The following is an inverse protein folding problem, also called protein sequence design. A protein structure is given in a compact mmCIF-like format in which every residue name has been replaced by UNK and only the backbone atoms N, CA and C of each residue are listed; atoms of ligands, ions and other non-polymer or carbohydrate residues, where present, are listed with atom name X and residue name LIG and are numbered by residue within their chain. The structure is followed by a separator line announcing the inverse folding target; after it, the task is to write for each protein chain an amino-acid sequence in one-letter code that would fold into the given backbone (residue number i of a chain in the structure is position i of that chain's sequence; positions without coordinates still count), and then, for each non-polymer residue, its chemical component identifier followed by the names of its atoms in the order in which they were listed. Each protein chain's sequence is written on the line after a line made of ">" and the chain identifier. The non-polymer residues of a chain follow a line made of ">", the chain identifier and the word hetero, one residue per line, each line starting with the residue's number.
data_IF_050248104341
#
_entry.id   IF_050248104341
#
_cell.length_a   1.000
_cell.length_b   1.000
_cell.length_c   1.000
_cell.angle_alpha   90.00
_cell.angle_beta   90.00
_cell.angle_gamma   90.00
#
_symmetry.space_group_name_H-M   'P 1'
#
loop_
_entity.id
_entity.type
_entity.pdbx_description
1 polymer ?
#
# COMPACT_ATOMS: atom_id res chain seq x y z
N UNK A 1 -16.38 7.38 -29.71
CA UNK A 1 -15.33 6.14 -29.62
C UNK A 1 -14.94 6.08 -31.06
N UNK A 2 -15.87 5.20 -31.14
CA UNK A 2 -15.90 4.60 -32.90
C UNK A 2 -15.62 5.71 -34.15
N UNK A 3 -15.93 7.16 -33.78
CA UNK A 3 -15.71 8.27 -34.48
C UNK A 3 -14.73 8.72 -34.67
N UNK A 4 -13.51 8.63 -33.70
CA UNK A 4 -12.22 8.95 -33.02
C UNK A 4 -11.04 7.88 -33.29
N UNK A 5 -11.88 6.35 -33.49
CA UNK A 5 -10.61 5.78 -33.19
C UNK A 5 -9.26 5.49 -33.33
N UNK A 6 -8.69 6.33 -34.40
CA UNK A 6 -7.32 6.70 -34.91
C UNK A 6 -7.12 8.03 -34.23
N UNK A 7 -7.36 8.63 -33.10
CA UNK A 7 -6.87 9.76 -32.47
C UNK A 7 -7.70 9.54 -31.09
N UNK A 8 -7.84 8.70 -30.44
CA UNK A 8 -8.54 9.13 -29.32
C UNK A 8 -7.99 7.09 -28.47
N UNK A 9 -7.40 7.11 -27.60
CA UNK A 9 -7.12 6.37 -26.07
C UNK A 9 -7.96 6.51 -25.34
N UNK A 10 -8.83 5.38 -25.10
CA UNK A 10 -9.79 5.03 -23.97
C UNK A 10 -9.35 4.34 -22.85
N UNK A 11 -8.38 4.76 -21.70
CA UNK A 11 -8.10 3.94 -20.37
C UNK A 11 -9.28 3.59 -19.51
N UNK A 12 -10.23 2.61 -19.13
CA UNK A 12 -10.82 2.62 -18.02
C UNK A 12 -10.16 1.68 -17.01
N UNK A 13 -10.61 2.02 -15.29
CA UNK A 13 -10.06 0.67 -14.31
C UNK A 13 -11.02 1.68 -13.01
N UNK A 14 -10.86 0.70 -12.46
CA UNK A 14 -11.58 0.29 -11.22
C UNK A 14 -11.69 -1.32 -11.01
N UNK A 15 -12.42 -1.86 -9.91
CA UNK A 15 -12.46 -3.01 -9.24
C UNK A 15 -12.64 -3.89 -10.28
N UNK A 16 -12.59 -5.35 -10.00
CA UNK A 16 -13.18 -6.24 -10.93
C UNK A 16 -14.55 -6.44 -11.03
N UNK A 17 -15.17 -6.32 -9.86
CA UNK A 17 -16.09 -6.51 -9.67
C UNK A 17 -17.21 -5.54 -10.50
N UNK A 18 -16.96 -3.93 -9.98
CA UNK A 18 -17.68 -3.07 -10.46
C UNK A 18 -17.40 -2.62 -12.01
N UNK A 19 -16.24 -3.02 -12.43
CA UNK A 19 -15.78 -3.10 -14.41
C UNK A 19 -16.53 -4.50 -14.85
N UNK A 20 -16.29 -5.77 -14.56
CA UNK A 20 -17.75 -6.31 -14.88
C UNK A 20 -18.99 -6.25 -14.89
N UNK A 21 -19.05 -5.30 -13.92
CA UNK A 21 -20.97 -4.44 -14.16
C UNK A 21 -21.03 -3.73 -15.11
N UNK A 22 -20.15 -2.34 -15.22
CA UNK A 22 -19.51 -1.57 -16.36
C UNK A 22 -19.57 -2.50 -18.01
N UNK A 23 -18.88 -3.23 -17.77
CA UNK A 23 -18.27 -4.05 -19.37
C UNK A 23 -19.60 -4.53 -19.79
N UNK A 24 -20.66 -5.21 -19.11
CA UNK A 24 -21.82 -5.72 -19.23
C UNK A 24 -23.05 -4.64 -19.33
N UNK A 25 -23.19 -3.49 -19.09
CA UNK A 25 -24.23 -2.41 -19.06
C UNK A 25 -24.77 -2.68 -20.64
N UNK A 26 -23.98 -2.96 -22.06
CA UNK A 26 -24.71 -2.93 -22.95
C UNK A 26 -23.51 -4.03 -24.22
N UNK A 27 -24.38 -4.79 -24.83
CA UNK A 27 -23.53 -6.04 -25.29
C UNK A 27 -21.88 -5.58 -26.53
N UNK A 28 -22.49 -4.29 -26.92
CA UNK A 28 -21.63 -3.74 -27.58
C UNK A 28 -20.34 -2.70 -27.23
N UNK A 29 -20.53 -2.84 -26.07
CA UNK A 29 -19.56 -2.11 -25.31
C UNK A 29 -18.11 -3.03 -25.06
N UNK A 30 -18.68 -3.70 -24.27
CA UNK A 30 -17.44 -5.05 -24.11
C UNK A 30 -16.55 -5.53 -24.95
N UNK A 31 -17.18 -5.64 -26.60
CA UNK A 31 -15.97 -5.47 -27.80
C UNK A 31 -15.34 -4.55 -27.62
N UNK A 32 -15.87 -3.43 -27.41
CA UNK A 32 -15.01 -1.86 -27.26
C UNK A 32 -13.90 -2.22 -26.94
N UNK A 33 -13.82 -2.54 -25.46
CA UNK A 33 -12.45 -2.79 -24.58
C UNK A 33 -11.80 -4.60 -24.76
N UNK A 34 -11.20 -4.27 -25.99
CA UNK A 34 -10.32 -5.87 -26.62
C UNK A 34 -9.30 -6.36 -25.55
N UNK A 35 -8.62 -5.36 -24.71
CA UNK A 35 -7.72 -5.62 -23.90
C UNK A 35 -7.74 -5.26 -22.45
N UNK A 36 -7.67 -6.16 -21.30
CA UNK A 36 -8.13 -6.71 -19.95
C UNK A 36 -6.90 -6.44 -19.18
N UNK A 37 -6.31 -5.82 -18.45
CA UNK A 37 -5.17 -6.00 -17.54
C UNK A 37 -5.01 -6.42 -16.06
N UNK A 38 -4.92 -7.11 -15.59
CA UNK A 38 -5.29 -7.35 -13.70
C UNK A 38 -4.66 -7.12 -13.16
N UNK A 39 -4.75 -6.34 -12.49
CA UNK A 39 -3.57 -6.23 -11.06
C UNK A 39 -3.50 -6.88 -10.06
N UNK A 40 -2.78 -7.97 -9.60
CA UNK A 40 -2.77 -8.66 -8.61
C UNK A 40 -2.07 -7.70 -7.46
N UNK A 41 -2.83 -7.96 -6.20
CA UNK A 41 -2.45 -7.75 -4.86
C UNK A 41 -0.91 -8.24 -4.79
N UNK A 42 -0.06 -6.59 -4.39
CA UNK A 42 1.63 -7.09 -3.54
C UNK A 42 1.30 -8.15 -2.88
N UNK A 43 2.42 -9.43 -2.81
CA UNK A 43 2.75 -10.28 -1.75
C UNK A 43 3.30 -9.37 -0.62
N UNK A 44 3.27 -10.29 0.16
CA UNK A 44 4.06 -9.90 1.90
C UNK A 44 5.46 -9.72 1.62
N UNK A 45 5.84 -10.42 0.72
CA UNK A 45 7.42 -9.90 0.18
C UNK A 45 7.88 -8.96 -0.14
N UNK A 46 7.05 -8.39 -1.23
CA UNK A 46 7.07 -7.59 -1.87
C UNK A 46 5.96 -5.64 -1.52
N UNK A 47 5.08 -6.12 -0.21
CA UNK A 47 4.81 -4.91 0.46
C UNK A 47 5.81 -4.46 1.31
N UNK A 48 6.45 -5.93 2.32
CA UNK A 48 7.79 -5.32 2.76
C UNK A 48 9.10 -4.62 1.81
N UNK A 49 9.10 -5.04 0.54
CA UNK A 49 10.16 -4.19 -0.16
C UNK A 49 9.76 -3.02 -0.32
N UNK A 50 8.74 -2.77 -0.87
CA UNK A 50 7.74 -1.44 -1.45
C UNK A 50 7.84 -0.49 0.10
N UNK A 51 7.75 -0.92 1.62
CA UNK A 51 8.07 -0.26 2.87
C UNK A 51 9.32 0.29 2.89
N UNK A 52 10.23 -0.86 2.66
CA UNK A 52 11.78 -0.80 2.62
C UNK A 52 12.38 0.89 1.93
N UNK A 53 11.29 0.50 0.62
CA UNK A 53 11.77 1.80 -0.87
C UNK A 53 11.18 3.05 -0.49
N UNK A 54 10.36 3.11 0.87
CA UNK A 54 9.61 4.24 0.92
C UNK A 54 10.59 4.83 2.82
N UNK A 55 11.35 4.11 3.44
CA UNK A 55 11.48 4.40 4.74
C UNK A 55 13.26 4.93 3.93
N UNK A 56 13.85 4.45 2.84
CA UNK A 56 14.98 4.87 2.09
C UNK A 56 15.16 5.91 1.70
N UNK A 57 13.93 6.40 0.99
CA UNK A 57 13.45 7.85 0.46
C UNK A 57 13.28 8.90 1.82
N UNK A 58 13.20 8.34 2.78
CA UNK A 58 12.61 9.32 3.89
C UNK A 58 13.88 9.40 4.54
N UNK A 59 15.08 8.72 4.54
CA UNK A 59 16.19 8.50 5.41
C UNK A 59 15.89 7.85 6.85
N UNK A 60 14.67 6.79 6.57
CA UNK A 60 14.26 6.03 7.90
C UNK A 60 14.56 4.57 7.73
N UNK A 61 14.64 3.84 8.64
CA UNK A 61 15.20 2.46 8.96
C UNK A 61 14.20 1.58 10.37
N UNK A 62 13.21 0.28 9.05
CA UNK A 62 13.20 0.25 10.37
C UNK A 62 13.61 -1.17 11.08
N UNK A 63 14.15 -1.22 12.48
CA UNK A 63 15.05 -2.12 13.52
C UNK A 63 14.50 -3.18 12.50
N UNK A 64 14.81 -4.36 13.21
CA UNK A 64 14.97 -6.35 12.63
C UNK A 64 13.44 -6.61 13.80
N UNK A 65 13.55 -6.34 15.09
CA UNK A 65 12.58 -6.90 15.45
C UNK A 65 11.15 -6.00 15.40
N UNK A 66 11.49 -4.57 14.73
CA UNK A 66 10.15 -4.12 14.07
C UNK A 66 9.83 -4.64 12.80
N UNK A 67 10.72 -4.81 11.88
CA UNK A 67 10.72 -5.44 10.88
C UNK A 67 9.76 -6.43 11.05
N UNK A 68 10.46 -7.46 11.33
CA UNK A 68 9.66 -8.95 11.56
C UNK A 68 8.05 -8.82 12.45
N UNK A 69 7.90 -7.96 13.25
CA UNK A 69 6.49 -7.61 13.57
C UNK A 69 5.38 -7.09 12.47
N UNK A 70 6.06 -6.26 11.78
CA UNK A 70 5.50 -5.85 10.23
C UNK A 70 5.35 -6.55 9.62
N UNK A 71 5.97 -7.39 9.28
CA UNK A 71 6.23 -8.24 8.25
C UNK A 71 4.81 -9.51 8.51
N UNK A 72 5.02 -9.53 9.96
CA UNK A 72 3.62 -11.12 10.57
C UNK A 72 2.24 -10.29 10.55
N UNK A 73 2.04 -8.49 10.89
CA UNK A 73 1.26 -7.86 10.54
C UNK A 73 0.37 -7.88 9.34
N UNK A 74 1.49 -7.73 8.18
CA UNK A 74 0.87 -7.51 7.01
C UNK A 74 0.54 -9.35 6.52
N UNK A 75 1.29 -10.12 6.73
CA UNK A 75 1.23 -11.38 6.66
C UNK A 75 -0.60 -11.79 7.45
N UNK A 76 -1.10 -11.65 8.30
CA UNK A 76 -1.97 -11.54 8.88
C UNK A 76 -3.59 -11.07 8.23
N UNK A 77 -2.93 -9.49 7.65
CA UNK A 77 -3.94 -8.79 7.27
C UNK A 77 -4.19 -9.56 5.65
N UNK A 78 -3.06 -10.42 4.73
CA UNK A 78 -3.49 -10.87 3.70
C UNK A 78 -3.84 -11.79 4.06
N UNK A 79 -4.24 -12.74 4.90
CA UNK A 79 -4.45 -14.16 5.37
C UNK A 79 -5.79 -13.89 5.43
N UNK A 80 -6.66 -12.27 5.64
CA UNK A 80 -7.83 -12.32 5.96
C UNK A 80 -8.56 -11.50 4.85
N UNK A 81 -7.84 -11.48 3.96
CA UNK A 81 -8.68 -10.81 2.83
C UNK A 81 -9.88 -9.91 2.61
N UNK A 82 -9.50 -8.97 3.53
CA UNK A 82 -10.35 -7.46 3.20
C UNK A 82 -10.43 -7.32 1.41
N UNK A 83 -11.34 -7.42 0.48
CA UNK A 83 -11.54 -6.88 -0.83
C UNK A 83 -10.84 -5.71 -1.16
N UNK A 84 -10.69 -4.67 -0.18
CA UNK A 84 -10.43 -3.43 -0.21
C UNK A 84 -9.25 -3.29 0.39
N UNK A 85 -8.13 -3.89 0.88
CA UNK A 85 -6.80 -4.13 0.60
C UNK A 85 -5.61 -2.76 -0.06
N UNK A 86 -5.54 -1.69 0.17
CA UNK A 86 -4.84 -0.75 -0.01
C UNK A 86 -3.54 -0.80 -0.76
N UNK A 87 -2.95 -1.74 -0.62
CA UNK A 87 -1.78 -2.16 -1.54
C UNK A 87 -1.02 -1.11 -0.69
N UNK A 88 0.57 -0.77 -1.30
CA UNK A 88 1.58 0.00 -1.59
C UNK A 88 0.80 1.33 -0.53
N UNK A 89 -0.64 1.81 -0.82
CA UNK A 89 -1.20 3.25 -0.15
C UNK A 89 -1.51 2.58 0.82
N UNK A 90 -1.63 1.46 1.58
CA UNK A 90 -1.34 1.27 3.19
C UNK A 90 -0.40 0.74 3.93
N UNK A 91 0.90 0.35 3.09
CA UNK A 91 1.93 0.50 3.90
C UNK A 91 2.82 1.76 3.78
N UNK A 92 2.33 3.05 2.77
CA UNK A 92 2.65 4.48 3.08
C UNK A 92 2.13 5.30 4.12
N UNK A 93 0.50 4.58 4.52
CA UNK A 93 -0.07 5.06 5.52
C UNK A 93 0.39 4.41 7.10
N UNK A 94 0.96 3.57 6.73
CA UNK A 94 1.01 2.53 7.96
C UNK A 94 2.38 3.43 8.51
N UNK A 95 3.66 3.40 7.76
CA UNK A 95 4.75 3.83 7.70
C UNK A 95 4.83 5.27 8.09
N UNK A 96 3.56 6.16 7.75
CA UNK A 96 3.30 7.85 8.48
C UNK A 96 2.80 7.92 9.82
N UNK A 97 2.15 6.97 9.98
CA UNK A 97 1.58 6.31 11.17
C UNK A 97 2.69 6.29 12.24
N UNK A 98 3.46 5.03 11.69
CA UNK A 98 4.48 4.93 12.72
C UNK A 98 5.60 6.17 13.33
N UNK A 99 5.97 6.94 11.84
CA UNK A 99 6.88 7.65 11.98
C UNK A 99 6.17 8.97 12.82
N UNK A 100 4.74 8.93 13.09
CA UNK A 100 4.12 9.85 14.07
C UNK A 100 4.08 9.55 15.27
N UNK A 101 4.14 8.26 15.53
CA UNK A 101 4.42 7.43 16.56
C UNK A 101 5.74 7.73 17.33
N UNK A 102 6.60 7.52 16.56
CA UNK A 102 8.22 7.60 16.72
C UNK A 102 8.53 9.31 17.17
N UNK A 103 7.81 10.46 16.54
CA UNK A 103 7.84 11.74 16.87
C UNK A 103 7.13 11.84 18.47
N UNK A 104 6.44 11.27 18.84
CA UNK A 104 5.99 11.35 20.07
C UNK A 104 6.74 10.57 21.30
N UNK A 105 7.51 9.15 21.22
CA UNK A 105 8.16 8.47 22.02
C UNK A 105 9.20 9.61 21.90
N UNK A 106 9.87 10.17 20.87
CA UNK A 106 11.10 11.11 20.98
C UNK A 106 10.85 12.25 22.14
N UNK A 107 9.80 12.56 21.92
CA UNK A 107 9.34 13.83 22.72
C UNK A 107 9.67 13.12 24.40
N UNK A 108 9.09 11.83 24.89
CA UNK A 108 8.96 11.64 26.26
C UNK A 108 10.54 11.11 26.52
N UNK A 109 11.91 11.47 25.67
CA UNK A 109 13.09 10.77 25.70
C UNK A 109 13.81 11.75 26.42
N UNK A 110 14.69 11.41 27.50
CA UNK A 110 15.49 12.38 28.19
C UNK A 110 16.62 12.41 27.39
N UNK A 111 17.23 11.18 26.38
CA UNK A 111 18.47 11.72 25.68
C UNK A 111 17.78 11.21 24.86
N UNK A 112 18.15 11.77 23.39
CA UNK A 112 17.81 11.81 22.08
C UNK A 112 19.11 11.54 21.52
N UNK A 113 19.33 10.73 20.84
CA UNK A 113 20.65 10.41 19.94
C UNK A 113 20.24 10.20 18.40
N UNK A 114 21.45 10.92 17.67
CA UNK A 114 21.10 11.08 15.87
C UNK A 114 20.27 9.65 15.65
N UNK A 115 21.13 8.63 15.78
CA UNK A 115 20.62 6.95 15.52
C UNK A 115 18.83 7.05 15.76
N UNK A 116 18.45 7.50 16.79
CA UNK A 116 16.65 7.13 17.16
C UNK A 116 15.74 8.65 16.88
N UNK A 117 16.47 9.53 15.54
CA UNK A 117 15.64 10.54 14.74
C UNK A 117 15.63 9.91 13.27
N UNK A 118 16.06 8.45 13.01
CA UNK A 118 16.25 7.91 12.18
C UNK A 118 15.61 6.34 12.02
N UNK A 119 15.29 5.86 13.66
CA UNK A 119 15.24 4.38 13.63
C UNK A 119 13.65 4.18 13.83
N UNK A 120 13.21 3.39 13.45
CA UNK A 120 11.64 2.89 13.47
C UNK A 120 11.83 1.70 14.72
N UNK A 121 11.26 1.45 15.60
CA UNK A 121 11.12 0.34 16.21
C UNK A 121 9.51 -0.36 16.81
N UNK A 122 9.44 -1.23 17.24
CA UNK A 122 8.34 -1.91 17.75
C UNK A 122 6.97 -1.21 17.77
N UNK A 123 7.51 0.09 19.10
CA UNK A 123 6.51 0.64 19.49
C UNK A 123 5.96 1.84 18.24
N UNK A 124 6.82 2.17 17.86
CA UNK A 124 6.12 2.94 16.89
C UNK A 124 5.17 2.02 15.95
N UNK A 125 4.95 1.16 15.60
CA UNK A 125 4.00 0.32 15.04
C UNK A 125 2.94 -0.52 15.95
N UNK A 126 2.76 -0.27 16.97
CA UNK A 126 2.28 -1.02 17.92
C UNK A 126 0.64 -0.28 17.48
N UNK A 127 -0.06 -0.86 17.49
CA UNK A 127 -1.39 -0.17 18.20
C UNK A 127 -2.44 0.51 16.72
N UNK A 128 -1.17 0.38 15.70
CA UNK A 128 -1.65 0.76 13.92
C UNK A 128 -2.48 -0.13 13.46
N UNK A 129 -3.77 0.41 13.34
CA UNK A 129 -4.42 -0.82 12.10
C UNK A 129 -4.13 0.04 10.74
N UNK A 130 -3.99 -1.15 9.46
CA UNK A 130 -3.84 -1.40 7.93
C UNK A 130 -5.76 -0.39 7.80
N UNK A 131 -5.46 0.80 7.05
CA UNK A 131 -6.69 1.63 6.87
C UNK A 131 -6.65 0.87 5.42
#
# INVERSE_FOLDING_TARGET
>A
MEDYRDQLIVIVAGYPEPMNQFLNVNPGFRSRFNRILTFEDYTVDELMQILEGMEKKLDYYTDSDARHFVEKKVEVKLCYKTKDFANARAMRNYLEAAILKQSQRLIQQEQIRKEDLTTLKIEDFEGITFA
#
